data_IF_681678376920
#
_entry.id   IF_681678376920
#
_cell.length_a   1.000
_cell.length_b   1.000
_cell.length_c   1.000
_cell.angle_alpha   90.00
_cell.angle_beta   90.00
_cell.angle_gamma   90.00
#
_symmetry.space_group_name_H-M   'P 1'
#
loop_
_entity.id
_entity.type
_entity.pdbx_description
1 polymer ?
#
# COMPACT_ATOMS: atom_id res chain seq x y z
N UNK A 1 24.44 -5.39 -58.93
CA UNK A 1 23.08 -4.76 -57.78
C UNK A 1 23.10 -4.52 -56.41
N UNK A 2 23.13 -3.13 -56.37
CA UNK A 2 23.74 -2.71 -55.07
C UNK A 2 22.53 -3.52 -53.55
N UNK A 3 22.78 -3.88 -52.85
CA UNK A 3 22.54 -3.76 -51.22
C UNK A 3 22.72 -2.44 -50.21
N UNK A 4 21.91 -1.49 -49.99
CA UNK A 4 21.52 -1.14 -48.91
C UNK A 4 21.83 -1.32 -47.43
N UNK A 5 22.76 -0.89 -46.84
CA UNK A 5 23.66 -1.03 -45.96
C UNK A 5 22.46 -0.19 -44.83
N UNK A 6 21.80 -0.86 -44.10
CA UNK A 6 20.61 -0.30 -43.05
C UNK A 6 21.47 0.15 -41.67
N UNK A 7 21.82 1.37 -41.77
CA UNK A 7 22.13 2.48 -40.42
C UNK A 7 21.31 2.21 -39.40
N UNK A 8 21.84 1.54 -38.74
CA UNK A 8 21.60 0.84 -36.67
C UNK A 8 21.38 3.16 -36.51
N UNK A 9 20.17 3.23 -36.04
CA UNK A 9 19.41 4.00 -35.53
C UNK A 9 19.79 4.59 -34.13
N UNK A 10 20.43 4.78 -33.48
CA UNK A 10 20.63 5.11 -31.76
C UNK A 10 20.03 6.27 -31.54
N UNK A 11 19.77 6.26 -30.58
CA UNK A 11 18.19 7.13 -29.41
C UNK A 11 19.44 8.74 -29.96
N UNK A 12 18.47 9.75 -31.01
CA UNK A 12 18.24 10.98 -30.89
C UNK A 12 19.19 11.73 -29.38
N UNK A 13 20.05 12.37 -29.48
CA UNK A 13 20.31 12.77 -27.97
C UNK A 13 18.94 14.11 -28.13
N UNK A 14 18.24 13.87 -27.67
CA UNK A 14 17.01 15.74 -27.83
C UNK A 14 17.80 16.54 -26.76
N UNK A 15 18.26 17.69 -26.82
CA UNK A 15 18.99 18.64 -26.44
C UNK A 15 17.85 19.15 -25.23
N UNK A 16 18.71 18.83 -24.12
CA UNK A 16 18.25 18.84 -22.79
C UNK A 16 17.93 20.38 -22.45
N UNK A 17 16.83 20.87 -23.32
CA UNK A 17 16.38 22.21 -22.60
C UNK A 17 15.54 22.66 -22.81
N UNK A 18 14.54 21.97 -21.92
CA UNK A 18 13.00 21.95 -21.74
C UNK A 18 13.20 21.45 -20.30
N UNK A 19 13.92 21.92 -19.12
CA UNK A 19 13.46 21.84 -18.02
C UNK A 19 12.52 23.04 -17.48
N UNK A 20 11.39 22.18 -17.80
CA UNK A 20 10.00 22.78 -17.16
C UNK A 20 10.53 23.25 -15.95
N UNK A 21 10.52 24.52 -15.49
CA UNK A 21 10.80 24.34 -14.03
C UNK A 21 9.35 23.66 -12.98
N UNK A 22 9.92 23.06 -12.48
CA UNK A 22 9.06 21.89 -11.74
C UNK A 22 8.55 22.74 -10.70
N UNK A 23 7.10 23.32 -10.67
CA UNK A 23 6.36 24.60 -9.90
C UNK A 23 5.87 23.42 -9.08
N UNK A 24 6.61 23.58 -7.68
CA UNK A 24 5.94 22.72 -6.42
C UNK A 24 4.69 22.99 -6.16
N UNK A 25 4.15 21.37 -5.99
CA UNK A 25 2.44 21.75 -5.86
C UNK A 25 2.30 22.83 -4.19
N UNK A 26 0.84 22.99 -4.35
CA UNK A 26 0.69 23.69 -3.33
C UNK A 26 0.90 23.31 -1.38
N UNK A 27 1.06 22.25 -1.32
CA UNK A 27 0.85 21.09 -0.16
C UNK A 27 2.45 19.79 -0.77
N UNK A 28 2.91 19.43 0.17
CA UNK A 28 3.52 18.15 -0.01
C UNK A 28 2.71 17.53 -0.30
N UNK A 29 1.59 17.07 0.57
CA UNK A 29 0.28 16.12 -0.11
C UNK A 29 0.26 16.17 -1.68
N UNK A 30 -0.44 17.00 -2.62
CA UNK A 30 -0.30 17.05 -3.83
C UNK A 30 0.38 16.90 -4.44
N UNK A 31 1.73 16.37 -4.14
CA UNK A 31 2.52 15.94 -5.07
C UNK A 31 3.03 14.24 -4.51
N UNK A 32 1.93 13.80 -3.31
CA UNK A 32 2.21 12.72 -3.24
C UNK A 32 0.95 12.10 -4.74
N UNK A 33 1.74 10.49 -4.93
CA UNK A 33 1.09 9.29 -5.35
C UNK A 33 -0.41 9.32 -5.07
N UNK A 34 -0.59 9.57 -3.85
CA UNK A 34 -1.69 9.02 -3.46
C UNK A 34 -2.87 10.07 -3.37
N UNK A 35 -2.54 11.44 -3.47
CA UNK A 35 -3.18 12.41 -3.94
C UNK A 35 -3.48 12.25 -5.62
N UNK A 36 -2.67 12.07 -6.53
CA UNK A 36 -2.81 12.40 -7.58
C UNK A 36 -3.34 10.90 -8.31
N UNK A 37 -3.60 9.28 -7.90
CA UNK A 37 -4.01 8.44 -8.15
C UNK A 37 -4.78 7.92 -7.42
N UNK A 38 -4.77 8.02 -6.42
CA UNK A 38 -6.07 7.17 -4.91
C UNK A 38 -7.02 8.24 -3.90
N UNK A 39 -7.53 9.34 -5.05
CA UNK A 39 -8.24 10.48 -4.89
C UNK A 39 -9.59 10.42 -5.55
N UNK A 40 -10.74 10.39 -5.03
CA UNK A 40 -12.10 10.15 -5.82
C UNK A 40 -13.33 10.96 -5.58
N UNK A 41 -14.05 11.29 -5.90
CA UNK A 41 -15.34 11.90 -5.50
C UNK A 41 -16.02 10.81 -5.41
N UNK A 42 -17.23 11.11 -4.12
CA UNK A 42 -17.80 9.73 -3.39
C UNK A 42 -18.90 8.93 -5.06
N UNK A 43 -19.19 10.07 -5.91
CA UNK A 43 -19.95 9.22 -7.19
C UNK A 43 -19.00 8.81 -7.88
N UNK A 44 -17.97 8.96 -8.28
CA UNK A 44 -16.88 8.20 -8.82
C UNK A 44 -16.62 7.36 -8.31
N UNK A 45 -16.04 6.99 -6.75
CA UNK A 45 -15.20 5.67 -6.05
C UNK A 45 -17.08 4.83 -6.24
N UNK A 46 -18.25 5.22 -5.85
CA UNK A 46 -19.32 4.08 -6.37
C UNK A 46 -19.30 3.39 -7.95
N UNK A 47 -19.36 4.44 -8.87
CA UNK A 47 -19.33 4.28 -10.01
C UNK A 47 -17.77 2.75 -10.87
N UNK A 48 -16.83 3.15 -9.97
CA UNK A 48 -15.45 2.76 -10.29
C UNK A 48 -15.65 1.02 -9.46
N UNK A 49 -16.65 0.93 -8.37
CA UNK A 49 -17.27 -0.08 -7.92
C UNK A 49 -18.14 -1.05 -8.85
N UNK A 50 -19.00 -0.37 -9.04
CA UNK A 50 -19.93 -0.76 -10.06
C UNK A 50 -19.84 -1.45 -11.70
N UNK A 51 -18.80 -0.86 -11.86
CA UNK A 51 -18.56 -1.18 -13.14
C UNK A 51 -17.42 -2.72 -12.95
N UNK A 52 -16.74 -2.29 -11.50
CA UNK A 52 -15.98 -3.65 -11.41
C UNK A 52 -16.51 -4.88 -11.45
N UNK A 53 -17.78 -4.72 -10.39
CA UNK A 53 -18.35 -5.49 -10.09
C UNK A 53 -19.27 -6.09 -11.36
N UNK A 54 -19.85 -5.28 -11.70
CA UNK A 54 -20.62 -5.74 -13.54
C UNK A 54 -19.49 -6.85 -14.20
N UNK A 55 -18.37 -6.30 -14.53
CA UNK A 55 -17.40 -6.85 -15.05
C UNK A 55 -17.17 -7.92 -14.38
N UNK A 56 -16.45 -8.39 -13.20
CA UNK A 56 -16.62 -9.70 -12.71
C UNK A 56 -17.45 -10.06 -12.73
N UNK A 57 -18.89 -10.17 -12.23
CA UNK A 57 -19.84 -11.24 -12.64
C UNK A 57 -19.88 -11.23 -14.13
N UNK A 58 -19.30 -10.87 -14.96
CA UNK A 58 -19.32 -11.36 -16.54
C UNK A 58 -18.03 -12.23 -16.69
N UNK A 59 -16.93 -11.85 -16.17
CA UNK A 59 -15.80 -12.77 -16.05
C UNK A 59 -16.18 -14.26 -15.31
N UNK A 60 -16.59 -14.02 -14.41
CA UNK A 60 -17.21 -15.33 -13.37
C UNK A 60 -18.46 -16.16 -13.99
N UNK A 61 -19.35 -15.91 -15.05
CA UNK A 61 -20.29 -15.71 -15.55
C UNK A 61 -19.67 -17.07 -16.83
N UNK A 62 -18.68 -16.49 -17.54
CA UNK A 62 -18.13 -16.82 -18.80
C UNK A 62 -17.37 -18.17 -18.49
N UNK A 63 -16.74 -18.16 -17.16
CA UNK A 63 -15.71 -18.85 -16.72
C UNK A 63 -16.54 -19.97 -16.06
N UNK A 64 -17.43 -19.98 -14.90
CA UNK A 64 -18.64 -21.19 -14.76
C UNK A 64 -18.60 -22.05 -15.76
N UNK A 65 -19.21 -21.37 -16.98
CA UNK A 65 -19.76 -21.94 -18.18
C UNK A 65 -18.39 -22.75 -18.86
N UNK A 66 -17.20 -22.36 -18.66
CA UNK A 66 -16.30 -22.57 -19.42
C UNK A 66 -16.08 -23.93 -18.65
N UNK A 67 -15.99 -23.92 -16.98
CA UNK A 67 -16.08 -25.19 -16.33
C UNK A 67 -16.53 -26.52 -16.29
N UNK A 68 -17.85 -25.91 -16.45
CA UNK A 68 -18.98 -26.79 -16.71
C UNK A 68 -19.03 -27.47 -18.17
N UNK A 69 -18.66 -26.80 -19.37
CA UNK A 69 -18.22 -27.50 -20.11
C UNK A 69 -16.91 -28.62 -20.41
N UNK A 70 -15.50 -28.33 -19.68
CA UNK A 70 -14.95 -28.99 -19.11
C UNK A 70 -15.23 -30.25 -18.29
N UNK A 71 -16.30 -29.99 -17.27
CA UNK A 71 -16.14 -30.96 -16.41
C UNK A 71 -17.33 -32.25 -16.87
N UNK A 72 -18.36 -31.38 -18.10
CA UNK A 72 -19.09 -32.52 -18.75
C UNK A 72 -17.90 -33.01 -19.65
N UNK A 73 -16.74 -32.85 -20.56
CA UNK A 73 -15.78 -33.62 -21.06
C UNK A 73 -14.85 -34.31 -20.46
N UNK A 74 -14.86 -34.09 -19.30
CA UNK A 74 -14.50 -35.39 -18.04
C UNK A 74 -15.33 -36.53 -18.06
N UNK A 75 -16.59 -36.14 -18.33
CA UNK A 75 -17.95 -37.48 -17.60
C UNK A 75 -18.27 -37.42 -16.52
N UNK A 76 -18.40 -36.30 -15.71
CA UNK A 76 -18.56 -35.90 -14.45
C UNK A 76 -20.08 -35.32 -14.40
N UNK A 77 -21.09 -35.43 -13.51
CA UNK A 77 -22.19 -34.68 -13.46
C UNK A 77 -22.29 -33.24 -12.95
N UNK A 78 -22.88 -32.42 -13.64
CA UNK A 78 -22.49 -31.34 -13.40
C UNK A 78 -23.50 -30.85 -12.53
N UNK A 79 -23.98 -30.08 -11.30
CA UNK A 79 -24.80 -29.25 -10.45
C UNK A 79 -25.27 -28.09 -11.37
N UNK A 80 -26.00 -27.81 -11.94
CA UNK A 80 -26.22 -26.56 -12.53
C UNK A 80 -25.56 -25.11 -12.03
N UNK A 81 -25.02 -24.19 -12.92
CA UNK A 81 -24.82 -22.62 -12.04
C UNK A 81 -25.22 -21.98 -11.41
N UNK A 82 -25.41 -21.50 -10.09
CA UNK A 82 -25.87 -20.26 -10.13
C UNK A 82 -26.59 -19.34 -10.91
N UNK A 83 -27.93 -18.66 -10.17
CA UNK A 83 -28.74 -18.18 -10.83
C UNK A 83 -27.73 -16.85 -10.88
N UNK A 84 -28.25 -15.58 -11.90
CA UNK A 84 -27.35 -14.52 -12.00
C UNK A 84 -27.76 -13.70 -10.52
N UNK A 85 -28.37 -14.18 -9.64
CA UNK A 85 -29.45 -13.08 -8.75
C UNK A 85 -28.33 -13.89 -7.50
N UNK A 86 -27.34 -14.60 -7.87
CA UNK A 86 -26.52 -15.36 -6.19
C UNK A 86 -25.25 -14.87 -6.64
N UNK A 87 -25.29 -13.77 -7.44
CA UNK A 87 -23.85 -12.91 -7.56
C UNK A 87 -23.58 -11.87 -6.11
N UNK A 88 -22.21 -11.71 -6.42
CA UNK A 88 -22.34 -10.67 -5.28
C UNK A 88 -22.63 -9.38 -5.38
N UNK A 89 -23.34 -8.62 -4.63
CA UNK A 89 -23.73 -7.08 -4.89
C UNK A 89 -22.52 -6.77 -4.11
N UNK A 90 -22.05 -4.66 -5.07
CA UNK A 90 -21.34 -3.75 -4.06
C UNK A 90 -20.93 -4.34 -3.16
N UNK A 91 -22.48 -3.83 -1.97
CA UNK A 91 -22.89 -3.72 -0.93
C UNK A 91 -22.20 -5.11 -0.34
N UNK A 92 -22.52 -6.10 -0.70
CA UNK A 92 -22.07 -6.93 -0.06
C UNK A 92 -20.13 -7.32 0.20
N UNK A 93 -19.90 -6.85 -0.97
CA UNK A 93 -18.39 -7.26 -1.41
C UNK A 93 -17.76 -5.78 -0.15
N UNK A 94 -18.57 -4.48 -0.28
CA UNK A 94 -17.97 -3.90 0.56
C UNK A 94 -18.42 -4.21 2.57
N UNK A 95 -19.53 -5.13 2.20
CA UNK A 95 -19.41 -5.35 4.13
C UNK A 95 -18.33 -6.45 4.18
N UNK A 96 -18.16 -7.15 3.39
CA UNK A 96 -16.72 -8.33 3.73
C UNK A 96 -15.72 -7.56 3.56
N UNK A 97 -15.01 -6.82 2.67
CA UNK A 97 -13.87 -5.93 3.09
C UNK A 97 -13.82 -5.13 4.13
N UNK A 98 -15.19 -4.42 4.97
CA UNK A 98 -15.19 -4.27 6.21
C UNK A 98 -14.50 -4.89 7.07
N UNK A 99 -15.27 -6.51 7.67
CA UNK A 99 -14.97 -7.26 8.12
C UNK A 99 -13.39 -7.78 7.94
N UNK A 100 -12.67 -7.75 6.61
CA UNK A 100 -11.56 -8.22 7.07
C UNK A 100 -10.41 -7.19 7.43
N UNK A 101 -10.59 -5.76 7.09
CA UNK A 101 -10.41 -4.52 7.26
C UNK A 101 -10.07 -4.65 8.78
N UNK A 102 -11.33 -4.90 9.81
CA UNK A 102 -11.17 -4.98 11.28
C UNK A 102 -10.14 -6.05 11.50
N UNK A 103 -10.07 -7.40 10.88
CA UNK A 103 -8.99 -8.08 10.98
C UNK A 103 -7.89 -7.73 10.91
N UNK A 104 -7.48 -7.17 9.91
CA UNK A 104 -6.19 -6.57 9.55
C UNK A 104 -5.88 -5.85 11.17
N UNK A 105 -6.63 -4.95 12.00
CA UNK A 105 -6.58 -4.23 12.69
C UNK A 105 -6.31 -5.02 13.80
N UNK A 106 -6.79 -6.06 14.52
CA UNK A 106 -6.78 -7.15 15.03
C UNK A 106 -5.52 -8.30 15.40
N UNK A 107 -5.41 -7.99 14.18
CA UNK A 107 -4.23 -9.10 14.00
C UNK A 107 -2.71 -8.19 13.89
N UNK A 108 -2.51 -7.02 12.97
CA UNK A 108 -1.68 -5.91 13.11
C UNK A 108 -1.09 -5.60 14.83
N UNK A 109 -2.62 -5.42 15.74
CA UNK A 109 -2.09 -5.08 17.48
C UNK A 109 -2.03 -6.55 18.49
N UNK A 110 -2.92 -7.31 18.15
CA UNK A 110 -2.96 -8.03 19.03
C UNK A 110 -1.78 -9.53 18.49
N UNK A 111 -1.80 -9.45 17.11
CA UNK A 111 -0.66 -10.96 16.71
C UNK A 111 0.19 -10.05 16.89
N UNK A 112 0.90 -9.01 16.26
CA UNK A 112 2.43 -8.90 16.09
C UNK A 112 2.43 -7.68 16.68
N UNK A 113 1.84 -6.83 17.43
CA UNK A 113 2.21 -5.91 18.13
C UNK A 113 2.98 -4.69 17.42
N UNK A 114 2.12 -4.58 16.10
CA UNK A 114 3.01 -3.76 15.26
C UNK A 114 2.30 -2.30 15.42
N UNK A 115 3.49 -1.48 14.92
CA UNK A 115 2.75 0.56 15.12
C UNK A 115 1.97 0.51 13.93
N UNK A 116 0.76 1.61 14.55
CA UNK A 116 -0.20 1.86 13.59
C UNK A 116 -0.18 2.37 12.28
N UNK A 117 1.07 3.06 12.14
CA UNK A 117 1.60 3.01 10.68
C UNK A 117 1.37 1.63 9.95
N UNK A 118 1.94 0.89 10.39
CA UNK A 118 1.78 -0.37 9.74
C UNK A 118 0.19 -0.89 9.33
N UNK A 119 -0.35 -0.88 10.61
CA UNK A 119 -1.86 -1.21 10.30
C UNK A 119 -2.46 -0.37 9.17
N UNK A 120 -2.71 1.06 9.23
CA UNK A 120 -2.88 1.65 8.14
C UNK A 120 -2.89 1.54 6.98
N UNK A 121 -1.06 1.74 6.76
CA UNK A 121 -1.00 1.08 5.78
C UNK A 121 -1.24 0.12 5.11
N UNK A 122 -1.47 -1.12 6.10
CA UNK A 122 -2.05 -2.23 5.38
C UNK A 122 -3.51 -2.60 4.85
N UNK A 123 -4.37 -1.78 5.87
CA UNK A 123 -5.66 -1.51 5.41
C UNK A 123 -5.95 -0.76 3.75
N UNK A 124 -4.89 0.33 3.69
CA UNK A 124 -4.90 1.23 2.48
C UNK A 124 -4.94 0.36 1.56
N UNK A 125 -3.69 -0.77 1.30
CA UNK A 125 -3.35 -1.44 0.36
C UNK A 125 -4.22 -2.66 -0.26
N UNK A 126 -4.75 -3.15 1.08
CA UNK A 126 -5.99 -3.93 1.01
C UNK A 126 -7.26 -3.54 0.51
N UNK A 127 -7.30 -1.88 0.31
CA UNK A 127 -8.73 -0.87 0.02
C UNK A 127 -8.34 -1.09 -1.57
N UNK A 128 -6.82 -0.12 -1.21
CA UNK A 128 -6.99 -0.09 -3.27
C UNK A 128 -6.45 -0.95 -4.16
N UNK A 129 -6.46 -2.09 -3.56
CA UNK A 129 -6.65 -3.91 -4.27
C UNK A 129 -7.85 -3.58 -4.72
N UNK A 130 -8.76 -4.16 -4.04
CA UNK A 130 -10.46 -3.82 -4.36
C UNK A 130 -11.21 -2.83 -4.96
N UNK A 131 -10.26 -1.71 -5.42
CA UNK A 131 -10.77 -1.24 -6.53
C UNK A 131 -10.55 -1.80 -7.76
N UNK A 132 -9.19 -2.51 -8.20
CA UNK A 132 -9.06 -2.87 -9.27
C UNK A 132 -9.60 -4.15 -9.57
N UNK A 133 -9.47 -4.76 -7.98
CA UNK A 133 -9.90 -6.48 -8.58
C UNK A 133 -11.31 -6.72 -7.51
N UNK A 134 -11.89 -7.40 -7.90
CA UNK A 134 -13.40 -7.99 -7.37
C UNK A 134 -13.05 -9.39 -6.01
N UNK A 135 -13.53 -9.32 -4.69
CA UNK A 135 -13.42 -10.49 -3.86
C UNK A 135 -14.02 -12.13 -4.46
N UNK A 136 -14.75 -11.55 -5.46
CA UNK A 136 -14.83 -13.06 -6.49
C UNK A 136 -13.74 -13.72 -7.14
N UNK A 137 -12.65 -13.04 -7.86
CA UNK A 137 -11.63 -13.44 -8.17
C UNK A 137 -10.55 -13.30 -7.45
N UNK A 138 -10.24 -13.03 -6.25
CA UNK A 138 -9.22 -13.34 -5.11
C UNK A 138 -9.44 -12.79 -3.92
N UNK A 139 -9.87 -14.06 -2.97
CA UNK A 139 -10.60 -14.14 -1.75
C UNK A 139 -9.59 -13.35 -0.43
N UNK A 140 -10.44 -12.65 0.30
CA UNK A 140 -9.17 -11.28 1.21
C UNK A 140 -8.40 -12.32 2.23
N UNK A 141 -9.31 -13.53 2.87
CA UNK A 141 -8.48 -14.65 3.53
C UNK A 141 -6.90 -15.16 2.92
N UNK A 142 -6.77 -14.51 1.91
CA UNK A 142 -5.29 -14.96 1.09
C UNK A 142 -4.92 -13.54 0.32
N UNK A 143 -5.39 -12.37 0.34
CA UNK A 143 -4.77 -11.58 -0.05
C UNK A 143 -4.06 -10.27 1.24
N UNK A 144 -5.46 -10.46 2.29
CA UNK A 144 -5.10 -9.49 3.17
C UNK A 144 -3.62 -9.63 4.34
N UNK A 145 -3.46 -11.20 4.39
CA UNK A 145 -1.94 -11.55 5.06
C UNK A 145 -0.71 -10.51 3.98
N UNK A 146 -0.69 -10.92 2.86
CA UNK A 146 0.29 -10.28 1.68
C UNK A 146 0.18 -8.91 2.01
N UNK A 147 -0.75 -8.59 1.94
CA UNK A 147 -0.98 -6.26 2.56
C UNK A 147 -0.34 -6.57 3.60
N UNK A 148 -0.60 -7.41 4.62
CA UNK A 148 0.03 -6.79 5.60
C UNK A 148 1.69 -6.96 5.74
N UNK A 149 1.80 -8.00 5.43
CA UNK A 149 3.18 -8.45 5.00
C UNK A 149 3.90 -7.05 4.42
N UNK A 150 3.61 -6.91 2.94
CA UNK A 150 3.88 -6.12 2.22
C UNK A 150 4.15 -4.20 3.14
N UNK A 151 3.13 -4.15 3.93
CA UNK A 151 2.76 -2.29 4.41
C UNK A 151 4.33 -3.19 5.67
N UNK A 152 4.25 -3.71 6.31
CA UNK A 152 5.22 -4.36 7.16
C UNK A 152 6.52 -3.75 6.67
N UNK A 153 6.88 -4.65 5.54
CA UNK A 153 8.23 -4.46 4.36
C UNK A 153 8.54 -2.58 4.22
N UNK A 154 7.23 -2.33 3.78
CA UNK A 154 7.46 -0.96 2.94
C UNK A 154 7.10 0.17 4.32
N UNK A 155 7.41 -0.15 5.65
CA UNK A 155 7.14 0.74 6.15
C UNK A 155 8.45 0.69 7.39
N UNK A 156 9.38 -0.10 6.60
CA UNK A 156 10.61 -0.38 7.53
C UNK A 156 10.21 -1.14 9.21
N UNK A 157 8.81 -2.07 8.92
CA UNK A 157 9.03 -3.14 10.46
C UNK A 157 8.50 -4.29 9.13
N UNK A 158 10.20 -4.80 9.31
CA UNK A 158 10.00 -6.15 8.92
C UNK A 158 9.51 -7.00 9.83
N UNK A 159 8.60 -8.07 9.28
CA UNK A 159 8.26 -9.50 9.95
C UNK A 159 8.97 -10.38 9.29
N UNK A 160 9.69 -11.54 9.57
CA UNK A 160 10.30 -12.75 9.25
C UNK A 160 8.42 -13.66 8.79
N UNK A 161 9.20 -14.34 7.77
CA UNK A 161 8.04 -14.81 6.87
C UNK A 161 8.04 -16.11 7.71
N UNK A 162 8.66 -16.64 8.60
CA UNK A 162 8.06 -18.01 9.34
C UNK A 162 7.56 -17.51 10.93
N UNK A 163 7.98 -16.27 11.25
CA UNK A 163 7.13 -15.98 12.25
C UNK A 163 5.65 -15.42 11.88
N UNK A 164 5.53 -15.23 10.60
CA UNK A 164 4.32 -14.42 10.06
C UNK A 164 3.44 -15.58 9.68
N UNK A 165 3.52 -16.67 8.73
CA UNK A 165 2.89 -17.49 8.55
C UNK A 165 2.17 -18.36 9.98
N UNK A 166 2.98 -18.60 10.97
CA UNK A 166 1.91 -19.55 11.82
C UNK A 166 1.06 -18.53 12.54
N UNK A 167 0.56 -17.17 12.01
CA UNK A 167 -0.77 -16.15 12.84
C UNK A 167 -1.62 -16.54 11.99
N UNK A 168 -1.61 -17.39 11.31
CA UNK A 168 -2.63 -17.39 10.03
C UNK A 168 -2.66 -18.89 9.51
N UNK A 169 -4.06 -19.43 9.40
CA UNK A 169 -4.61 -20.74 9.45
C UNK A 169 -4.63 -20.91 8.14
N UNK A 170 -3.54 -21.80 7.78
CA UNK A 170 -3.84 -22.87 6.11
C UNK A 170 -3.08 -22.08 5.10
N UNK A 171 -2.28 -21.22 5.56
CA UNK A 171 -1.73 -20.34 4.73
C UNK A 171 -0.42 -20.95 4.65
N UNK A 172 0.49 -20.94 3.17
CA UNK A 172 1.99 -21.07 2.99
C UNK A 172 2.45 -20.13 2.77
N UNK A 173 4.22 -20.36 2.99
CA UNK A 173 5.25 -19.04 2.62
C UNK A 173 4.83 -18.73 1.13
N UNK A 174 4.57 -20.00 0.11
CA UNK A 174 4.30 -19.60 -1.00
C UNK A 174 3.22 -19.09 -1.20
N UNK A 175 2.06 -19.14 -0.78
CA UNK A 175 1.25 -18.10 -0.84
C UNK A 175 0.86 -16.83 -0.90
N UNK A 176 2.16 -16.06 -0.29
CA UNK A 176 2.28 -14.92 0.36
C UNK A 176 2.64 -14.26 -0.65
N UNK A 177 4.50 -15.36 -1.56
CA UNK A 177 5.10 -14.63 -1.93
C UNK A 177 4.55 -14.57 -3.70
N UNK A 178 3.30 -15.77 -3.92
CA UNK A 178 3.10 -15.76 -4.85
C UNK A 178 1.98 -14.57 -5.32
N UNK A 179 1.38 -13.95 -4.22
CA UNK A 179 0.98 -12.97 -4.13
C UNK A 179 1.15 -11.64 -4.61
N UNK A 180 2.34 -11.44 -3.89
CA UNK A 180 3.40 -9.95 -3.03
C UNK A 180 3.13 -9.51 -4.39
N UNK A 181 3.52 -9.85 -5.71
CA UNK A 181 3.55 -9.00 -6.95
C UNK A 181 2.69 -9.03 -7.89
N UNK A 182 1.31 -9.61 -7.34
CA UNK A 182 -0.20 -9.04 -7.81
C UNK A 182 -0.69 -8.15 -7.21
N UNK A 183 -0.26 -7.88 -5.68
CA UNK A 183 -0.57 -7.19 -4.97
C UNK A 183 0.20 -5.55 -5.11
N UNK A 184 1.30 -6.19 -5.51
CA UNK A 184 2.58 -4.31 -5.92
C UNK A 184 2.19 -4.11 -7.02
N UNK A 185 1.79 -4.82 -8.11
CA UNK A 185 0.76 -4.20 -9.41
C UNK A 185 -0.21 -3.63 -9.02
N UNK A 186 -1.21 -4.18 -8.47
CA UNK A 186 -2.28 -3.17 -8.49
C UNK A 186 -2.47 -2.39 -7.88
N UNK A 187 -1.56 -2.18 -6.55
CA UNK A 187 -1.01 -0.54 -6.15
C UNK A 187 -0.81 -0.08 -7.27
N UNK A 188 0.00 -0.18 -8.22
CA UNK A 188 0.44 0.77 -9.07
C UNK A 188 2.00 0.81 -8.69
N UNK A 189 2.65 -0.30 -7.79
CA UNK A 189 3.93 0.75 -7.17
C UNK A 189 4.05 1.23 -5.96
N UNK A 190 2.96 1.77 -5.94
CA UNK A 190 2.49 3.39 -4.69
C UNK A 190 2.57 2.51 -3.68
N UNK A 191 3.78 2.69 -2.26
CA UNK A 191 3.53 1.83 -1.64
C UNK A 191 3.62 3.43 -0.44
N UNK A 192 3.92 4.20 -0.55
CA UNK A 192 4.42 5.58 0.11
C UNK A 192 2.71 6.17 0.59
N UNK A 193 1.75 5.53 1.15
CA UNK A 193 0.72 6.03 2.04
C UNK A 193 1.09 6.70 3.31
N UNK A 194 0.49 8.04 2.78
CA UNK A 194 0.42 8.73 3.65
C UNK A 194 -1.16 8.84 4.48
N UNK A 195 -0.68 8.33 5.92
CA UNK A 195 -1.91 8.00 6.91
C UNK A 195 -2.06 9.23 7.68
N UNK A 196 -3.66 9.51 8.33
CA UNK A 196 -3.81 10.44 9.42
C UNK A 196 -3.48 10.41 10.58
N UNK A 197 -2.56 9.48 11.10
CA UNK A 197 -1.93 9.06 12.72
C UNK A 197 -0.62 10.95 12.76
N UNK A 198 -0.51 10.96 11.75
CA UNK A 198 0.84 12.11 12.07
C UNK A 198 0.09 13.60 11.60
N UNK A 199 -0.80 13.31 11.31
CA UNK A 199 -1.63 14.61 11.02
C UNK A 199 -2.52 14.75 12.48
N UNK A 200 -2.99 13.71 12.61
CA UNK A 200 -4.03 13.90 14.09
C UNK A 200 -2.98 13.89 15.03
N UNK A 201 -2.00 13.96 15.48
CA UNK A 201 -0.85 14.30 16.53
C UNK A 201 -0.38 15.27 16.18
N UNK A 202 0.07 15.76 15.00
CA UNK A 202 0.41 17.48 14.55
C UNK A 202 -0.87 18.70 14.88
N UNK A 203 -2.01 18.06 14.52
CA UNK A 203 -3.27 19.56 15.51
C UNK A 203 -3.28 19.38 16.93
N UNK A 204 -2.89 18.23 17.73
CA UNK A 204 -2.69 18.08 18.77
C UNK A 204 -1.46 18.84 19.58
N UNK A 205 -0.04 18.54 18.76
CA UNK A 205 0.78 20.00 19.03
C UNK A 205 0.43 21.71 18.46
N UNK A 206 -0.51 21.58 17.56
CA UNK A 206 -0.44 23.04 17.27
C UNK A 206 -1.85 23.53 18.13
N UNK A 207 -2.47 23.09 18.66
CA UNK A 207 -3.06 23.06 19.90
C UNK A 207 -2.45 23.99 21.14
N UNK A 208 -1.41 23.02 21.43
CA UNK A 208 -0.76 23.28 22.25
C UNK A 208 -0.13 24.62 22.41
N UNK A 209 0.40 24.69 21.04
CA UNK A 209 0.93 26.02 20.67
C UNK A 209 0.47 27.44 20.45
N UNK A 210 -0.63 27.20 21.33
CA UNK A 210 -1.62 28.35 21.62
C UNK A 210 -1.41 29.30 22.69
N UNK A 211 -1.15 30.55 22.69
CA UNK A 211 -1.33 31.43 24.04
C UNK A 211 -1.90 31.18 25.57
N UNK A 212 -2.92 29.98 25.35
CA UNK A 212 -3.19 30.07 26.44
C UNK A 212 -4.13 28.57 26.52
N UNK A 213 -3.45 27.59 26.05
CA UNK A 213 -3.15 25.90 26.15
C UNK A 213 -4.45 24.66 26.78
N UNK A 214 -5.67 24.40 26.76
CA UNK A 214 -6.27 23.62 27.39
C UNK A 214 -5.76 22.34 27.35
N UNK A 215 -4.58 21.89 28.14
CA UNK A 215 -3.70 21.22 28.53
C UNK A 215 -4.21 19.63 28.59
N UNK A 216 -5.00 19.97 29.53
CA UNK A 216 -5.86 19.00 30.14
C UNK A 216 -6.99 18.11 29.69
N UNK A 217 -7.75 19.04 28.49
CA UNK A 217 -9.19 18.60 27.62
C UNK A 217 -7.94 18.15 26.02
N UNK A 218 -6.91 18.55 25.96
CA UNK A 218 -6.13 17.94 24.73
C UNK A 218 -5.76 16.47 25.53
N UNK A 219 -4.86 16.14 26.13
CA UNK A 219 -4.50 15.22 26.87
C UNK A 219 -6.09 13.96 27.17
N UNK A 220 -6.69 14.47 27.49
CA UNK A 220 -7.87 13.62 27.75
C UNK A 220 -9.06 13.27 26.43
N UNK A 221 -8.87 14.26 25.68
CA UNK A 221 -9.32 13.74 23.56
C UNK A 221 -9.07 13.02 23.51
N UNK A 222 -7.30 13.26 23.26
CA UNK A 222 -6.22 12.34 22.18
C UNK A 222 -6.51 10.99 22.52
N UNK A 223 -7.02 10.22 23.33
CA UNK A 223 -7.30 9.14 22.94
C UNK A 223 -8.18 8.61 22.54
N UNK A 224 -9.23 9.28 22.87
CA UNK A 224 -10.95 9.47 21.97
C UNK A 224 -10.63 9.67 21.01
N UNK A 225 -9.73 10.62 20.12
CA UNK A 225 -9.61 10.78 18.55
C UNK A 225 -8.73 10.02 18.24
N UNK A 226 -7.76 9.22 18.49
CA UNK A 226 -7.47 8.06 18.26
C UNK A 226 -7.70 6.98 17.85
N UNK A 227 -9.28 6.65 18.69
CA UNK A 227 -10.23 5.67 18.77
C UNK A 227 -10.74 6.35 17.28
N UNK A 228 -11.68 7.31 17.13
CA UNK A 228 -11.83 7.97 16.14
C UNK A 228 -11.45 7.31 14.80
N UNK A 229 -10.05 8.19 15.01
CA UNK A 229 -9.60 7.72 13.58
C UNK A 229 -9.33 6.46 13.30
N UNK A 230 -8.55 5.34 14.14
CA UNK A 230 -8.77 4.14 14.04
C UNK A 230 -10.19 3.21 13.07
N UNK A 231 -11.37 3.92 13.64
CA UNK A 231 -12.86 3.41 12.78
C UNK A 231 -12.51 4.40 11.71
N UNK A 232 -11.97 5.50 11.42
CA UNK A 232 -11.84 6.02 10.04
C UNK A 232 -11.24 5.26 8.64
N UNK A 233 -10.49 4.34 9.49
CA UNK A 233 -9.38 3.20 8.59
C UNK A 233 -10.66 1.94 8.13
N UNK A 234 -12.04 1.85 9.15
CA UNK A 234 -12.91 1.09 7.78
C UNK A 234 -13.78 1.78 6.84
N UNK A 235 -13.81 3.12 6.91
CA UNK A 235 -14.47 3.72 5.94
C UNK A 235 -13.92 4.33 4.33
N UNK A 236 -14.77 4.97 3.53
CA UNK A 236 -14.05 5.10 2.43
C UNK A 236 -13.10 6.87 2.51
N UNK A 237 -13.00 6.78 3.60
CA UNK A 237 -12.22 8.53 4.07
C UNK A 237 -11.09 8.80 3.01
N UNK A 238 -10.56 7.78 3.42
CA UNK A 238 -8.88 7.97 3.25
C UNK A 238 -8.63 8.39 1.59
N UNK A 239 -9.81 8.22 0.49
CA UNK A 239 -10.27 7.68 -1.18
C UNK A 239 -10.61 9.62 -1.22
N UNK A 240 -11.80 9.94 -0.24
CA UNK A 240 -12.11 10.97 -0.30
C UNK A 240 -11.34 12.56 0.20
N UNK A 241 -11.22 12.36 1.45
CA UNK A 241 -10.43 13.59 2.38
C UNK A 241 -9.09 13.03 2.60
N UNK A 242 -8.31 14.43 2.74
CA UNK A 242 -6.91 14.56 3.21
C UNK A 242 -6.45 14.10 4.31
N UNK A 243 -5.42 13.39 4.96
CA UNK A 243 -5.10 12.98 6.04
C UNK A 243 -5.38 14.22 6.91
N UNK A 244 -5.10 15.47 6.70
CA UNK A 244 -5.17 16.62 7.53
C UNK A 244 -6.20 16.77 8.03
N UNK A 245 -7.42 16.53 6.68
CA UNK A 245 -9.02 16.95 7.87
C UNK A 245 -9.52 15.15 8.40
N UNK A 246 -9.21 14.30 7.63
CA UNK A 246 -9.38 13.26 8.58
C UNK A 246 -9.37 13.32 10.02
N UNK A 247 -7.83 13.88 10.46
CA UNK A 247 -6.95 13.67 11.85
C UNK A 247 -8.06 14.84 12.36
N UNK A 248 -8.41 16.10 11.91
CA UNK A 248 -9.01 17.60 12.28
C UNK A 248 -10.52 16.69 12.66
N UNK A 249 -10.96 15.83 12.17
CA UNK A 249 -12.36 15.93 12.17
C UNK A 249 -12.62 14.14 13.40
N UNK A 250 -11.16 13.65 13.40
CA UNK A 250 -11.24 12.82 14.52
C UNK A 250 -11.24 13.59 15.90
N UNK A 251 -10.61 14.15 15.89
CA UNK A 251 -10.26 15.60 16.99
C UNK A 251 -11.20 16.60 17.39
N UNK A 252 -12.33 17.13 16.82
CA UNK A 252 -13.41 17.59 16.84
C UNK A 252 -15.07 16.57 17.13
N UNK A 253 -14.51 14.85 16.29
CA UNK A 253 -15.88 14.65 17.26
C UNK A 253 -15.45 13.75 18.59
N UNK A 254 -13.99 14.13 19.29
CA UNK A 254 -13.74 13.74 20.66
C UNK A 254 -13.98 14.89 21.35
N UNK A 255 -13.83 16.38 20.70
CA UNK A 255 -14.11 17.49 21.66
C UNK A 255 -14.51 18.38 20.42
N UNK A 256 -15.59 18.48 20.29
CA UNK A 256 -15.63 20.12 19.32
C UNK A 256 -15.45 20.90 19.50
N UNK A 257 -15.64 21.50 21.02
CA UNK A 257 -15.10 22.50 21.49
C UNK A 257 -14.12 23.23 21.86
N UNK A 258 -12.42 22.37 21.96
CA UNK A 258 -11.62 22.11 21.48
C UNK A 258 -11.40 22.79 20.01
N UNK A 259 -12.16 22.13 19.26
CA UNK A 259 -11.38 22.07 18.11
C UNK A 259 -12.17 23.88 17.67
N UNK A 260 -13.17 24.00 17.92
CA UNK A 260 -13.98 25.01 17.40
C UNK A 260 -13.13 26.36 17.76
N UNK A 261 -13.21 26.24 19.23
CA UNK A 261 -12.00 27.36 19.65
C UNK A 261 -10.90 27.41 19.42
N UNK A 262 -10.33 26.66 19.20
CA UNK A 262 -8.62 26.36 18.16
C UNK A 262 -8.72 26.80 16.84
N UNK A 263 -10.14 27.01 15.83
CA UNK A 263 -10.23 27.16 15.00
C UNK A 263 -10.60 28.84 14.83
N UNK A 264 -11.65 29.31 15.73
CA UNK A 264 -12.11 30.57 16.05
C UNK A 264 -10.48 31.50 16.10
N UNK A 265 -9.72 31.07 16.63
CA UNK A 265 -8.51 32.14 17.24
C UNK A 265 -7.73 31.97 16.12
N UNK A 266 -7.59 31.19 15.47
CA UNK A 266 -6.40 30.60 14.32
C UNK A 266 -7.20 31.42 13.15
N UNK A 267 -8.08 31.63 12.62
CA UNK A 267 -9.31 32.25 11.31
C UNK A 267 -9.13 33.96 11.84
N UNK A 268 -9.31 34.14 13.05
CA UNK A 268 -9.22 35.50 13.24
C UNK A 268 -7.70 36.29 13.82
N UNK A 269 -7.27 35.38 13.81
CA UNK A 269 -5.44 35.98 14.06
C UNK A 269 -4.37 36.05 12.61
N UNK A 270 -5.47 35.30 11.57
CA UNK A 270 -4.75 34.70 10.25
C UNK A 270 -4.67 36.92 9.55
N UNK A 271 -3.60 36.98 9.39
CA UNK A 271 -3.39 38.16 8.35
C UNK A 271 -2.88 37.54 6.96
N UNK A 272 -3.81 37.74 6.06
CA UNK A 272 -2.61 36.97 4.97
C UNK A 272 -1.14 37.93 4.36
N UNK A 273 -0.57 36.68 3.96
CA UNK A 273 0.64 37.24 3.64
C UNK A 273 0.62 38.10 2.04
N UNK A 274 0.56 39.52 1.91
CA UNK A 274 1.06 40.15 0.84
C UNK A 274 2.14 39.77 0.25
N UNK A 275 2.42 38.62 -0.80
CA UNK A 275 3.19 38.42 -1.64
C UNK A 275 3.85 39.33 -2.44
N UNK A 276 4.27 40.51 -1.89
CA UNK A 276 4.73 41.57 -2.81
C UNK A 276 6.11 41.04 -3.78
N UNK A 277 5.18 40.70 -5.16
CA UNK A 277 6.10 40.14 -6.13
C UNK A 277 6.28 41.89 -6.65
N UNK A 278 6.95 42.78 -6.21
CA UNK A 278 7.55 43.79 -6.90
C UNK A 278 8.55 43.67 -6.63
N UNK A 279 8.60 43.06 -8.75
CA UNK A 279 10.41 43.40 -9.00
C UNK A 279 11.15 44.49 -8.93
N UNK A 280 11.95 44.41 -8.03
CA UNK A 280 13.01 45.50 -8.00
C UNK A 280 13.93 45.09 -8.95
N UNK A 281 13.37 46.02 -9.77
CA UNK A 281 14.56 46.53 -11.60
C UNK A 281 13.85 46.64 -11.96
N UNK A 282 13.80 48.44 -12.29
CA UNK A 282 13.43 49.20 -13.11
C UNK A 282 13.77 50.67 -12.41
N UNK A 283 14.94 51.42 -12.39
CA UNK A 283 15.22 52.23 -12.11
C UNK A 283 15.56 53.13 -13.44
N UNK A 284 14.48 53.63 -14.42
CA UNK A 284 15.55 54.24 -15.42
C UNK A 284 14.54 55.68 -15.46
N UNK A 285 14.77 56.74 -14.80
CA UNK A 285 14.63 57.92 -15.39
C UNK A 285 14.25 58.53 -16.85
N UNK A 286 13.01 59.48 -16.81
CA UNK A 286 13.16 60.50 -17.09
C UNK A 286 12.14 61.83 -17.07
N UNK A 287 12.14 62.34 -16.75
CA UNK A 287 11.97 63.92 -16.31
C UNK A 287 11.08 64.88 -17.42
N UNK A 288 10.46 65.77 -16.10
CA UNK A 288 10.34 67.16 -16.66
C UNK A 288 8.35 66.96 -16.98
N UNK A 289 7.55 68.20 -16.77
CA UNK A 289 7.91 69.19 -15.97
C UNK A 289 6.47 69.34 -15.74
N UNK A 290 5.89 69.78 -14.06
CA UNK A 290 5.97 71.13 -13.75
C UNK A 290 4.26 72.15 -14.25
N UNK A 291 3.67 71.56 -13.24
CA UNK A 291 2.86 72.81 -12.63
C UNK A 291 2.03 72.32 -11.45
N UNK A 292 2.25 73.51 -10.42
CA UNK A 292 1.40 73.63 -9.07
C UNK A 292 0.34 74.79 -9.24
N UNK A 293 -0.60 74.02 -8.51
CA UNK A 293 -1.72 74.94 -8.01
C UNK A 293 -2.74 74.10 -6.67
N UNK A 294 -2.66 75.17 -6.06
CA UNK A 294 -3.01 74.74 -4.05
C UNK A 294 -4.21 75.13 -4.24
N UNK A 295 -5.39 74.63 -3.69
CA UNK A 295 -6.70 75.09 -2.96
C UNK A 295 -7.94 74.76 -3.34
N UNK A 296 -9.01 74.16 -2.81
CA UNK A 296 -10.38 74.52 -2.55
C UNK A 296 -11.24 73.40 -2.70
N UNK A 297 -11.86 72.77 -1.51
CA UNK A 297 -12.94 72.55 -1.35
C UNK A 297 -13.82 71.17 -1.32
N UNK A 298 -14.43 70.85 -0.58
CA UNK A 298 -15.65 69.22 -0.88
C UNK A 298 -16.80 69.91 -0.84
N UNK A 299 -17.04 68.80 -1.94
CA UNK A 299 -19.00 69.16 -2.28
C UNK A 299 -19.15 67.38 -2.34
N UNK A 300 -19.69 67.01 -1.67
CA UNK A 300 -21.03 65.47 -1.87
C UNK A 300 -21.43 65.62 -3.34
N UNK A 301 -21.28 64.85 -4.18
CA UNK A 301 -22.83 64.30 -5.14
C UNK A 301 -22.93 63.17 -5.42
N UNK A 302 -23.34 62.16 -4.68
CA UNK A 302 -24.40 61.10 -5.48
C UNK A 302 -23.97 60.29 -6.47
N UNK A 303 -23.38 59.04 -6.55
CA UNK A 303 -23.75 58.57 -7.37
C UNK A 303 -23.67 56.35 -7.09
N UNK A 304 -25.15 55.87 -6.86
CA UNK A 304 -25.26 54.37 -7.36
C UNK A 304 -24.90 53.86 -8.07
N UNK A 305 -23.86 53.15 -8.09
CA UNK A 305 -23.25 51.81 -8.68
C UNK A 305 -22.70 50.62 -8.46
N UNK A 306 -23.46 50.11 -8.06
CA UNK A 306 -23.41 48.66 -8.97
C UNK A 306 -22.20 47.66 -7.70
N UNK A 307 -22.23 47.23 -6.76
CA UNK A 307 -21.64 46.17 -6.10
C UNK A 307 -21.67 44.68 -6.87
N UNK A 308 -21.05 44.91 -7.74
CA UNK A 308 -20.49 43.77 -9.11
C UNK A 308 -19.60 43.59 -7.88
N UNK A 309 -19.92 42.38 -6.94
CA UNK A 309 -18.46 41.31 -6.12
C UNK A 309 -17.33 40.94 -7.41
N UNK A 310 -16.86 41.67 -7.38
CA UNK A 310 -15.16 41.21 -7.71
C UNK A 310 -14.27 40.41 -6.61
N UNK A 311 -14.67 39.79 -6.39
CA UNK A 311 -14.13 38.27 -5.44
C UNK A 311 -12.63 38.43 -5.99
N UNK A 312 -12.02 39.24 -4.98
CA UNK A 312 -10.86 39.22 -4.81
C UNK A 312 -10.44 37.96 -4.31
N UNK A 313 -9.99 36.69 -4.52
CA UNK A 313 -9.15 35.78 -3.70
C UNK A 313 -8.43 36.28 -2.75
N UNK A 314 -8.73 36.51 -1.25
CA UNK A 314 -7.72 36.83 -0.86
C UNK A 314 -7.75 35.39 -0.07
N UNK A 315 -6.14 35.14 -0.03
CA UNK A 315 -5.34 34.31 0.89
C UNK A 315 -6.47 33.81 1.74
N UNK A 316 -6.80 32.79 2.16
CA UNK A 316 -7.77 32.39 3.50
C UNK A 316 -6.69 31.70 4.37
N UNK A 317 -7.15 31.15 5.49
CA UNK A 317 -6.70 30.25 6.43
C UNK A 317 -6.66 28.74 6.00
N UNK A 318 -5.57 28.51 5.74
CA UNK A 318 -5.89 27.00 5.54
C UNK A 318 -6.36 26.83 3.86
N UNK A 319 -6.82 28.11 3.14
CA UNK A 319 -7.33 28.34 2.09
C UNK A 319 -8.71 27.42 1.68
N UNK A 320 -9.11 27.80 2.85
CA UNK A 320 -10.85 27.53 2.47
C UNK A 320 -11.58 28.40 3.74
N UNK A 321 -12.64 29.22 4.01
CA UNK A 321 -13.37 29.10 4.69
C UNK A 321 -13.95 28.37 5.83
N UNK A 322 -14.02 28.90 6.84
CA UNK A 322 -13.84 28.20 8.43
C UNK A 322 -15.27 27.01 8.07
N UNK A 323 -16.33 28.24 7.73
CA UNK A 323 -18.03 27.09 7.39
C UNK A 323 -17.81 26.03 6.69
N UNK A 324 -16.96 26.20 5.16
CA UNK A 324 -16.59 25.06 4.62
C UNK A 324 -16.03 24.07 5.08
N UNK A 325 -14.60 24.60 6.15
CA UNK A 325 -13.89 23.57 6.44
C UNK A 325 -15.17 22.36 7.73
N UNK A 326 -15.86 23.06 8.40
CA UNK A 326 -16.94 22.98 9.45
C UNK A 326 -17.39 21.67 8.99
N UNK A 327 -18.22 21.87 7.61
CA UNK A 327 -19.00 21.28 6.75
C UNK A 327 -18.32 20.15 6.28
N UNK A 328 -16.85 20.06 5.81
CA UNK A 328 -15.97 19.15 5.36
C UNK A 328 -16.08 17.66 6.66
N UNK A 329 -15.83 18.67 7.67
CA UNK A 329 -15.69 18.06 9.26
C UNK A 329 -16.76 17.22 9.80
N UNK A 330 -17.70 17.34 9.27
CA UNK A 330 -19.23 17.10 9.72
C UNK A 330 -19.52 16.09 8.68
N UNK A 331 -19.05 16.13 7.74
CA UNK A 331 -18.99 14.65 6.58
C UNK A 331 -18.28 13.88 7.02
N UNK A 332 -16.87 14.08 7.33
CA UNK A 332 -15.84 13.11 7.57
C UNK A 332 -16.75 12.62 9.17
N UNK A 333 -17.03 13.30 9.94
CA UNK A 333 -17.59 12.54 11.05
C UNK A 333 -18.53 11.70 10.67
N UNK A 334 -19.77 11.95 9.73
CA UNK A 334 -20.70 11.00 9.78
C UNK A 334 -20.03 9.56 9.06
N UNK A 335 -18.98 9.57 8.58
CA UNK A 335 -18.26 8.45 7.89
C UNK A 335 -17.72 7.62 9.25
N UNK A 336 -16.88 8.73 9.84
CA UNK A 336 -16.87 8.07 11.07
C UNK A 336 -17.58 6.93 12.20
N UNK A 337 -18.85 7.59 12.43
CA UNK A 337 -19.70 7.34 13.33
C UNK A 337 -19.92 5.61 12.21
N UNK A 338 -20.19 6.22 10.94
CA UNK A 338 -20.51 4.66 10.25
C UNK A 338 -19.64 3.70 10.17
N UNK A 339 -18.44 4.01 10.81
CA UNK A 339 -17.21 3.10 10.85
C UNK A 339 -17.22 2.68 11.77
N UNK A 340 -17.84 2.99 13.03
CA UNK A 340 -17.99 2.52 14.79
C UNK A 340 -18.67 1.32 14.83
N UNK A 341 -19.72 1.41 13.58
CA UNK A 341 -20.77 0.36 13.58
C UNK A 341 -20.09 -1.00 13.78
N UNK A 342 -20.22 -2.14 14.57
CA UNK A 342 -20.24 -2.79 14.69
C UNK A 342 -20.46 -4.11 13.37
N UNK A 343 -19.69 -4.93 12.63
CA UNK A 343 -20.09 -5.57 11.76
C UNK A 343 -20.43 -7.10 11.77
N UNK A 344 -21.71 -6.79 11.45
CA UNK A 344 -22.45 -7.94 11.82
C UNK A 344 -22.57 -9.86 11.14
N UNK A 345 -21.24 -10.55 11.80
CA UNK A 345 -20.95 -11.71 11.56
C UNK A 345 -21.38 -12.54 10.88
N UNK A 346 -22.89 -12.50 11.51
CA UNK A 346 -23.98 -13.24 10.83
C UNK A 346 -24.32 -13.03 9.75
N UNK A 347 -24.27 -11.64 8.88
CA UNK A 347 -24.32 -11.51 7.56
C UNK A 347 -22.94 -11.61 6.73
N UNK A 348 -22.08 -11.36 7.45
CA UNK A 348 -20.90 -11.70 6.49
C UNK A 348 -20.56 -12.72 6.36
N UNK A 349 -20.74 -14.40 7.18
CA UNK A 349 -21.18 -15.88 7.51
C UNK A 349 -21.82 -15.98 5.92
N UNK A 350 -23.47 -15.44 5.89
CA UNK A 350 -24.13 -15.87 4.63
C UNK A 350 -23.30 -15.27 3.59
N UNK A 351 -22.81 -13.77 3.31
CA UNK A 351 -22.24 -13.33 2.31
C UNK A 351 -20.65 -14.35 1.30
N UNK A 352 -20.15 -14.61 2.61
CA UNK A 352 -19.27 -15.72 2.52
C UNK A 352 -19.65 -16.87 2.34
N UNK A 353 -20.56 -17.53 2.59
CA UNK A 353 -20.92 -18.26 2.27
C UNK A 353 -21.42 -18.09 0.32
N UNK A 354 -21.85 -17.30 -0.01
CA UNK A 354 -22.57 -16.70 -1.41
C UNK A 354 -20.85 -16.72 -2.27
N UNK A 355 -20.22 -16.17 -1.25
CA UNK A 355 -18.90 -16.02 -2.31
C UNK A 355 -18.06 -17.56 -2.83
N UNK A 356 -18.31 -18.16 -1.83
CA UNK A 356 -17.81 -19.89 -2.00
C UNK A 356 -18.31 -20.48 -3.62
N UNK A 357 -19.67 -19.71 -3.68
CA UNK A 357 -20.80 -20.34 -5.10
C UNK A 357 -20.17 -19.69 -5.97
N UNK A 358 -19.73 -18.03 -6.23
CA UNK A 358 -19.54 -17.81 -6.94
C UNK A 358 -17.92 -17.28 -7.21
N UNK A 359 -17.02 -17.72 -6.94
CA UNK A 359 -15.82 -17.67 -6.85
C UNK A 359 -15.49 -18.09 -8.20
N UNK A 360 -14.63 -17.01 -8.73
CA UNK A 360 -13.78 -17.52 -10.12
C UNK A 360 -13.30 -19.05 -10.43
N UNK A 361 -13.69 -20.51 -10.85
CA UNK A 361 -13.15 -21.71 -11.10
C UNK A 361 -11.70 -21.68 -11.65
N UNK A 362 -11.44 -20.14 -12.25
CA UNK A 362 -10.29 -20.25 -12.77
C UNK A 362 -8.79 -19.96 -11.60
N UNK A 363 -9.38 -19.48 -10.78
CA UNK A 363 -8.49 -18.83 -9.53
C UNK A 363 -8.51 -20.07 -8.35
N UNK A 364 -9.26 -20.89 -8.80
CA UNK A 364 -9.60 -22.28 -7.58
C UNK A 364 -8.46 -23.17 -7.97
N UNK A 365 -7.58 -23.50 -6.37
CA UNK A 365 -6.85 -24.57 -6.94
C UNK A 365 -6.80 -25.63 -6.98
N UNK A 366 -7.41 -26.86 -8.28
CA UNK A 366 -8.07 -28.47 -7.80
C UNK A 366 -9.16 -27.99 -8.84
N UNK A 367 -9.80 -26.65 -9.38
CA UNK A 367 -10.91 -26.70 -10.65
C UNK A 367 -10.15 -27.31 -11.98
N UNK A 368 -10.85 -27.96 -13.11
CA UNK A 368 -10.72 -28.10 -14.23
C UNK A 368 -10.21 -27.02 -14.85
N UNK A 369 -10.43 -25.54 -15.46
CA UNK A 369 -9.97 -24.47 -16.01
C UNK A 369 -8.50 -24.35 -14.82
N UNK A 370 -8.59 -24.18 -13.76
CA UNK A 370 -7.16 -23.80 -12.62
C UNK A 370 -6.10 -24.80 -13.37
N UNK A 371 -6.73 -26.26 -13.35
CA UNK A 371 -5.52 -27.05 -13.79
C UNK A 371 -5.01 -26.97 -15.19
N UNK A 372 -6.52 -26.70 -16.10
CA UNK A 372 -6.10 -26.52 -17.36
C UNK A 372 -4.81 -25.53 -17.89
N UNK A 373 -5.51 -24.38 -17.16
CA UNK A 373 -4.62 -23.04 -17.16
C UNK A 373 -3.30 -23.05 -16.46
N UNK A 374 -2.78 -23.76 -15.36
CA UNK A 374 -1.36 -23.94 -14.94
C UNK A 374 -0.59 -24.96 -15.97
N UNK A 375 -1.28 -25.96 -16.91
CA UNK A 375 -0.82 -26.79 -17.34
C UNK A 375 -0.17 -25.42 -18.58
N UNK A 376 -1.42 -24.95 -18.94
CA UNK A 376 -0.50 -23.92 -20.37
C UNK A 376 0.48 -22.80 -20.24
N UNK A 377 0.59 -22.27 -18.73
CA UNK A 377 1.29 -21.21 -18.04
C UNK A 377 2.44 -21.95 -17.94
N UNK A 378 2.30 -23.16 -17.55
CA UNK A 378 3.73 -24.77 -17.13
C UNK A 378 4.46 -24.71 -19.04
N UNK A 379 3.68 -25.14 -19.75
CA UNK A 379 3.85 -25.17 -21.02
C UNK A 379 4.41 -23.83 -21.79
N UNK A 380 3.79 -22.87 -21.53
CA UNK A 380 4.01 -22.11 -22.52
C UNK A 380 5.85 -21.50 -21.71
N UNK A 381 5.76 -21.69 -20.39
CA UNK A 381 7.25 -21.15 -19.45
C UNK A 381 8.68 -22.03 -19.97
N UNK A 382 8.04 -23.10 -20.45
CA UNK A 382 8.99 -24.37 -20.72
C UNK A 382 9.19 -24.09 -22.07
N UNK A 383 8.26 -23.78 -23.14
CA UNK A 383 8.54 -23.46 -24.47
C UNK A 383 9.39 -21.79 -24.19
N UNK A 384 9.43 -20.75 -23.92
CA UNK A 384 10.18 -19.48 -23.92
C UNK A 384 11.32 -20.10 -23.08
N UNK A 385 11.51 -20.53 -21.94
CA UNK A 385 12.91 -21.16 -21.62
C UNK A 385 13.83 -21.82 -22.72
N UNK A 386 13.20 -22.90 -23.31
CA UNK A 386 13.94 -23.87 -24.68
C UNK A 386 14.21 -22.58 -25.47
N UNK A 387 13.18 -21.61 -25.85
CA UNK A 387 13.81 -20.47 -26.95
C UNK A 387 14.65 -19.75 -26.80
N UNK A 388 14.58 -19.37 -25.40
CA UNK A 388 15.69 -18.55 -24.44
C UNK A 388 17.52 -19.47 -24.86
N UNK A 389 17.41 -21.08 -24.41
CA UNK A 389 18.27 -21.56 -24.80
C UNK A 389 19.05 -21.76 -26.12
N UNK A 390 17.61 -22.04 -26.88
CA UNK A 390 18.02 -21.87 -28.11
C UNK A 390 18.45 -21.35 -29.41
N UNK A 391 18.00 -19.47 -28.71
CA UNK A 391 18.72 -18.24 -29.09
C UNK A 391 20.51 -18.19 -28.77
N UNK A 392 20.19 -18.58 -27.29
CA UNK A 392 22.10 -18.73 -26.84
C UNK A 392 22.72 -19.47 -27.41
N UNK A 393 22.34 -20.97 -27.53
CA UNK A 393 22.84 -21.76 -28.39
C UNK A 393 23.89 -21.80 -29.94
N UNK A 394 22.06 -20.86 -30.84
CA UNK A 394 22.43 -20.66 -32.29
C UNK A 394 23.45 -19.19 -32.17
N UNK A 395 23.56 -18.26 -30.83
CA UNK A 395 24.28 -17.05 -30.99
C UNK A 395 25.82 -17.57 -30.51
N UNK A 396 26.02 -18.72 -29.76
CA UNK A 396 27.56 -19.17 -29.65
C UNK A 396 28.20 -20.10 -30.66
N UNK A 397 27.49 -20.47 -31.47
CA UNK A 397 27.86 -21.07 -32.73
C UNK A 397 27.91 -20.54 -33.59
N UNK A 398 27.40 -19.12 -34.03
CA UNK A 398 27.91 -18.13 -34.29
C UNK A 398 29.08 -17.17 -34.06
N UNK A 399 29.46 -17.13 -32.92
CA UNK A 399 30.42 -16.76 -32.25
C UNK A 399 31.52 -17.00 -32.19
N UNK A 400 31.99 -17.90 -33.30
CA UNK A 400 33.90 -18.64 -33.39
C UNK A 400 34.61 -17.36 -33.99
N UNK A 401 34.52 -15.90 -34.10
CA UNK A 401 35.30 -15.12 -34.07
C UNK A 401 35.51 -13.43 -33.57
N UNK A 402 34.87 -13.40 -32.55
CA UNK A 402 34.66 -11.86 -32.01
C UNK A 402 35.66 -11.44 -31.16
N UNK A 403 36.14 -12.83 -30.28
CA UNK A 403 38.06 -12.48 -29.67
C UNK A 403 39.00 -13.38 -30.69
N UNK A 404 39.94 -12.47 -31.08
CA UNK A 404 40.76 -13.24 -31.61
C UNK A 404 41.49 -14.33 -32.11
N UNK A 405 41.34 -14.94 -32.68
CA UNK A 405 42.05 -16.23 -32.67
C UNK A 405 43.33 -16.55 -31.91
N UNK A 406 43.60 -17.70 -31.05
CA UNK A 406 44.78 -18.05 -30.08
C UNK A 406 45.88 -18.06 -30.56
N UNK A 407 46.82 -17.21 -29.94
CA UNK A 407 48.22 -16.11 -30.51
C UNK A 407 49.00 -17.95 -30.38
N UNK A 408 48.95 -18.09 -31.57
CA UNK A 408 50.40 -18.74 -32.31
C UNK A 408 51.61 -18.71 -31.27
N UNK A 409 52.25 -20.74 -30.93
CA UNK A 409 52.98 -20.30 -29.84
C UNK A 409 54.89 -20.04 -30.65
N UNK A 410 55.23 -19.54 -30.09
CA UNK A 410 57.02 -19.65 -31.18
C UNK A 410 57.42 -20.78 -31.26
N UNK A 411 58.08 -20.95 -32.19
CA UNK A 411 59.30 -22.09 -31.91
C UNK A 411 59.73 -22.42 -30.91
N UNK A 412 60.54 -23.83 -31.18
CA UNK A 412 61.75 -24.10 -29.53
C UNK A 412 62.56 -23.22 -30.43
N UNK A 413 63.94 -22.84 -29.31
CA UNK A 413 65.25 -22.54 -29.47
C UNK A 413 65.51 -22.74 -28.26
N UNK A 414 66.92 -23.58 -27.90
CA UNK A 414 67.47 -24.41 -27.33
C UNK A 414 68.05 -24.14 -25.29
N UNK A 415 67.95 -24.74 -24.88
CA UNK A 415 68.75 -24.86 -23.28
C UNK A 415 69.43 -23.67 -23.43
N UNK A 416 69.57 -23.85 -21.90
CA UNK A 416 70.52 -23.36 -20.59
C UNK A 416 69.80 -23.16 -19.34
N UNK A 417 69.86 -24.06 -18.27
CA UNK A 417 69.95 -24.17 -16.91
C UNK A 417 69.76 -23.00 -16.38
N UNK A 418 68.73 -23.06 -15.23
CA UNK A 418 69.50 -23.33 -13.76
C UNK A 418 68.04 -23.08 -12.57
N UNK A 419 67.42 -23.89 -12.04
CA UNK A 419 67.34 -23.99 -10.40
C UNK A 419 66.32 -22.61 -9.96
N UNK A 420 64.77 -22.87 -9.41
CA UNK A 420 64.60 -23.28 -8.36
C UNK A 420 62.93 -23.05 -8.29
N UNK A 421 62.62 -23.88 -7.38
CA UNK A 421 60.92 -24.12 -7.06
C UNK A 421 60.62 -23.40 -6.05
N UNK A 422 59.28 -22.72 -6.60
CA UNK A 422 58.15 -22.57 -5.48
C UNK A 422 56.69 -22.69 -6.44
N UNK A 423 55.87 -23.71 -6.20
CA UNK A 423 54.57 -24.10 -6.57
C UNK A 423 53.82 -23.59 -5.88
N UNK A 424 52.80 -22.93 -6.41
CA UNK A 424 51.48 -22.17 -6.38
C UNK A 424 50.61 -23.67 -5.89
N UNK A 425 49.78 -23.78 -5.18
CA UNK A 425 48.79 -24.65 -4.70
C UNK A 425 47.26 -24.23 -4.93
N UNK A 426 46.87 -24.71 -5.77
CA UNK A 426 45.08 -24.83 -5.94
C UNK A 426 44.34 -25.87 -5.02
N UNK A 427 42.89 -25.41 -4.56
CA UNK A 427 42.49 -26.27 -3.58
C UNK A 427 41.32 -26.99 -4.61
N UNK A 428 42.04 -28.54 -4.29
CA UNK A 428 40.83 -29.25 -4.95
C UNK A 428 39.71 -29.85 -4.19
N UNK A 429 38.53 -29.82 -4.08
CA UNK A 429 37.18 -30.39 -4.12
C UNK A 429 37.30 -31.62 -3.39
N UNK A 430 36.82 -32.44 -2.25
CA UNK A 430 36.75 -33.98 -2.00
C UNK A 430 36.23 -33.89 -1.71
N UNK A 431 34.82 -35.04 -1.86
CA UNK A 431 33.76 -35.90 -1.69
C UNK A 431 33.84 -36.83 -0.12
N UNK A 432 32.86 -36.86 0.57
CA UNK A 432 32.88 -37.81 1.46
C UNK A 432 31.63 -39.09 1.13
N UNK A 433 31.95 -40.30 1.26
CA UNK A 433 31.48 -41.81 1.53
C UNK A 433 32.25 -42.35 2.17
N UNK A 434 32.22 -43.25 2.48
CA UNK A 434 30.91 -43.96 3.55
C UNK A 434 32.31 -43.93 4.87
N UNK A 435 30.98 -44.40 5.96
CA UNK A 435 30.60 -46.21 6.65
C UNK A 435 29.86 -46.29 7.85
N UNK A 436 29.50 -46.99 8.07
CA UNK A 436 28.68 -47.42 9.23
C UNK A 436 29.79 -48.44 9.96
N UNK A 437 29.75 -48.83 11.72
CA UNK A 437 29.63 -49.90 12.29
C UNK A 437 28.87 -49.65 13.50
N UNK A 438 28.35 -50.90 14.14
CA UNK A 438 27.40 -51.29 15.04
C UNK A 438 28.27 -51.09 16.56
N UNK A 439 27.68 -51.14 17.86
CA UNK A 439 28.13 -51.89 18.79
C UNK A 439 27.04 -51.17 20.30
N UNK A 440 26.76 -51.98 20.79
CA UNK A 440 26.20 -52.18 21.73
C UNK A 440 26.54 -52.15 23.48
N UNK A 441 26.38 -51.48 24.50
CA UNK A 441 25.93 -52.01 26.15
C UNK A 441 26.08 -50.75 26.69
N UNK A 442 25.22 -51.71 27.95
CA UNK A 442 24.71 -50.95 28.83
C UNK A 442 25.16 -50.50 30.47
N UNK A 443 24.56 -49.68 30.90
CA UNK A 443 24.21 -49.47 32.28
C UNK A 443 25.47 -48.41 33.59
N UNK A 444 24.71 -48.19 34.29
CA UNK A 444 24.59 -48.00 35.85
C UNK A 444 25.82 -46.55 36.60
N UNK A 445 24.50 -45.68 36.82
CA UNK A 445 24.28 -45.01 38.37
C UNK A 445 25.09 -44.23 39.15
N UNK A 446 25.07 -43.37 39.07
CA UNK A 446 25.57 -42.19 40.77
C UNK A 446 25.18 -40.82 40.86
N UNK A 447 24.29 -40.33 41.30
CA UNK A 447 24.65 -39.35 42.06
C UNK A 447 24.61 -39.30 43.23
N UNK A 448 25.69 -38.43 43.65
CA UNK A 448 24.82 -37.31 45.05
C UNK A 448 24.84 -35.86 45.40
N UNK A 449 24.32 -35.38 45.49
CA UNK A 449 24.43 -33.99 46.45
C UNK A 449 24.69 -33.09 45.79
N UNK A 450 23.78 -31.66 46.35
CA UNK A 450 23.62 -30.55 46.44
C UNK A 450 23.50 -30.50 48.32
N UNK A 451 23.81 -29.63 48.93
CA UNK A 451 22.88 -28.56 49.27
C UNK A 451 23.42 -27.15 50.00
N UNK A 452 22.74 -25.93 49.18
CA UNK A 452 22.02 -24.78 50.14
C UNK A 452 21.91 -23.30 49.85
N UNK A 453 20.81 -23.08 49.58
CA UNK A 453 19.82 -22.69 50.36
C UNK A 453 19.89 -21.05 50.32
N UNK A 454 19.19 -20.68 50.11
CA UNK A 454 17.87 -19.45 51.13
C UNK A 454 17.48 -19.11 49.93
N UNK A 455 16.06 -19.24 50.18
CA UNK A 455 14.72 -18.77 50.24
C UNK A 455 14.24 -17.43 49.80
N UNK A 456 13.16 -17.65 49.16
CA UNK A 456 11.83 -17.93 49.50
C UNK A 456 10.67 -16.17 50.29
N UNK A 457 10.16 -15.81 49.90
CA UNK A 457 8.54 -16.34 49.80
C UNK A 457 7.53 -15.64 48.96
N UNK A 458 6.73 -16.73 48.74
CA UNK A 458 5.13 -16.56 48.11
C UNK A 458 5.09 -15.13 47.66
N UNK A 459 3.41 -15.11 46.98
CA UNK A 459 2.90 -16.45 45.59
C UNK A 459 1.51 -16.37 45.49
N UNK A 460 1.65 -17.43 45.06
CA UNK A 460 -0.20 -18.06 44.92
C UNK A 460 -0.58 -17.17 43.86
N UNK A 461 -1.40 -17.34 42.69
CA UNK A 461 -2.48 -18.04 41.97
C UNK A 461 -2.15 -18.99 40.51
N UNK A 462 -2.58 -19.98 41.01
CA UNK A 462 -2.73 -20.59 39.55
C UNK A 462 -4.12 -20.07 39.27
N UNK A 463 -4.47 -20.27 37.19
CA UNK A 463 -5.28 -20.97 36.73
C UNK A 463 -4.76 -20.61 35.23
N UNK A 464 -4.75 -21.86 34.75
CA UNK A 464 -5.07 -21.87 33.41
C UNK A 464 -4.76 -21.16 31.75
N UNK A 465 -3.62 -21.59 31.44
CA UNK A 465 -3.70 -21.43 30.26
C UNK A 465 -4.88 -21.95 29.40
N UNK A 466 -5.50 -21.39 28.65
CA UNK A 466 -6.16 -21.22 27.56
C UNK A 466 -6.15 -20.83 26.31
N UNK A 467 -5.01 -21.36 25.23
CA UNK A 467 -4.83 -21.08 24.30
C UNK A 467 -6.18 -21.31 23.18
N UNK A 468 -6.43 -19.91 23.27
CA UNK A 468 -7.73 -19.19 21.73
C UNK A 468 -6.72 -19.37 20.82
N UNK A 469 -7.55 -20.55 20.08
CA UNK A 469 -7.05 -20.78 18.57
C UNK A 469 -8.43 -19.70 17.89
N UNK A 470 -7.39 -18.27 17.37
CA UNK A 470 -8.44 -17.46 16.99
C UNK A 470 -8.57 -17.38 15.67
N UNK A 471 -8.39 -18.19 14.98
CA UNK A 471 -8.78 -18.44 13.38
C UNK A 471 -9.34 -19.63 12.80
N UNK A 472 -10.01 -20.82 13.83
CA UNK A 472 -10.46 -21.60 13.24
C UNK A 472 -12.15 -21.83 13.14
N UNK A 473 -12.54 -20.48 12.93
CA UNK A 473 -14.60 -20.21 12.64
C UNK A 473 -14.79 -19.60 11.60
N UNK A 474 -13.96 -19.68 10.22
CA UNK A 474 -14.63 -19.10 9.09
C UNK A 474 -14.03 -20.09 8.01
#
# INVERSE_FOLDING_TARGET
MTVATASQAGPSRQSAADSSALTPGPTSYHESSQFRHWRYSPAGLADIRQELNQRSVEVVTKNTALEKEAQISLGHTYTEPPAPASYLTVSDELLLLRFYCSQVSKICRQGFGLPEVVESTAISYLKRFYLKNSVMEWHPKNIMPTCLFLAAKTTNYPVLLDQFIPRFSKLTPADVLDTEFLVAQSLGFEFWVRGAEKALRGWGLDMQNQPNPPLEGISKSLPTALSNLSASLLTDAEFIYTPSQIGLAAWHLADPSLVETFLDHRYSTYVPSKNTSTSADDAVVNGSAGDFDPNGTSSNDSAEGNSGESQSEGEEMYGMKQSRLLHIVSDIEKMIKDGQVEVDVKKVKEVDKRLKQCSNPEKIPGTALYVKRKREKEAAEASAKAAKHQKLASASASDGDIFGSALSAPPPLLSISNSTSSSVISPRLTQIKSEQDNGNESADGRKPLSPRQRLSVNGSAAQVREGVDMTKDV
#
